data_IF_099264492116
#
_entry.id   IF_099264492116
#
_cell.length_a   1.000
_cell.length_b   1.000
_cell.length_c   1.000
_cell.angle_alpha   90.00
_cell.angle_beta   90.00
_cell.angle_gamma   90.00
#
_symmetry.space_group_name_H-M   'P 1'
#
loop_
_entity.id
_entity.type
_entity.pdbx_description
1 polymer ?
#
# COMPACT_ATOMS: atom_id res chain seq x y z
N UNK A 1 -30.18 2.24 10.23
CA UNK A 1 -28.93 1.66 9.16
C UNK A 1 -27.67 1.87 10.20
N UNK A 2 -27.11 0.85 10.60
CA UNK A 2 -25.90 0.71 11.58
C UNK A 2 -24.76 1.24 10.18
N UNK A 3 -23.89 2.25 10.18
CA UNK A 3 -22.87 2.70 9.93
C UNK A 3 -21.77 1.42 10.01
N UNK A 4 -21.54 0.86 8.80
CA UNK A 4 -20.57 -0.27 8.84
C UNK A 4 -19.36 0.16 9.55
N UNK A 5 -18.65 -0.56 10.27
CA UNK A 5 -16.97 -0.54 11.03
C UNK A 5 -16.38 -0.30 9.93
N UNK A 6 -15.75 1.12 10.29
CA UNK A 6 -14.59 0.83 8.78
C UNK A 6 -13.05 -0.52 9.47
N UNK A 7 -12.34 -0.85 8.53
CA UNK A 7 -11.99 -1.64 8.39
C UNK A 7 -10.34 -1.06 9.12
N UNK A 8 -9.65 0.13 8.92
CA UNK A 8 -8.77 0.42 8.82
C UNK A 8 -9.54 1.60 9.92
N UNK A 9 -8.80 2.07 11.02
CA UNK A 9 -9.02 3.39 11.87
C UNK A 9 -8.15 3.83 12.21
N UNK A 10 -7.57 4.93 12.05
CA UNK A 10 -6.32 5.72 12.71
C UNK A 10 -6.91 6.75 13.22
N UNK A 11 -6.33 7.14 14.62
CA UNK A 11 -6.92 7.74 15.87
C UNK A 11 -5.77 8.95 16.10
N UNK A 12 -5.59 9.61 16.23
CA UNK A 12 -4.27 10.76 16.76
C UNK A 12 -3.00 10.36 16.69
N UNK A 13 -2.81 10.33 15.74
CA UNK A 13 -0.89 9.81 15.29
C UNK A 13 -0.60 10.63 15.67
N UNK A 14 0.41 10.81 16.18
CA UNK A 14 1.67 11.16 16.74
C UNK A 14 3.23 10.79 16.53
N UNK A 15 4.22 11.73 15.84
CA UNK A 15 5.51 10.99 15.79
C UNK A 15 6.63 12.43 15.36
N UNK A 16 7.06 12.56 16.51
CA UNK A 16 8.28 13.36 16.71
C UNK A 16 9.63 12.85 16.11
N UNK A 17 10.52 13.59 15.35
CA UNK A 17 11.76 12.85 15.48
C UNK A 17 12.53 14.64 15.72
N UNK A 18 13.73 14.68 16.91
CA UNK A 18 13.93 15.50 17.52
C UNK A 18 13.33 17.11 17.57
N UNK A 19 12.42 17.13 18.01
CA UNK A 19 11.90 17.73 17.86
C UNK A 19 11.07 18.27 16.96
N UNK A 20 11.08 17.56 15.84
CA UNK A 20 10.29 18.08 14.72
C UNK A 20 9.12 16.84 14.61
N UNK A 21 7.82 17.76 14.47
CA UNK A 21 6.68 16.48 14.53
C UNK A 21 6.41 16.32 12.65
N UNK A 22 6.72 15.29 12.67
CA UNK A 22 6.44 13.89 11.44
C UNK A 22 5.09 13.55 11.07
N UNK A 23 4.27 13.74 12.52
CA UNK A 23 2.89 13.32 12.37
C UNK A 23 2.39 13.72 13.55
N UNK A 24 1.27 14.82 13.16
CA UNK A 24 0.81 15.91 14.58
C UNK A 24 -0.61 15.79 14.36
N UNK A 25 -1.24 14.48 15.18
CA UNK A 25 -2.60 14.20 15.91
C UNK A 25 -3.53 13.51 13.91
N UNK A 26 -2.63 12.93 13.67
CA UNK A 26 -3.59 11.86 12.32
C UNK A 26 -4.46 11.51 12.58
N UNK A 27 -5.28 11.41 11.91
CA UNK A 27 -7.16 10.67 12.02
C UNK A 27 -7.52 10.87 10.83
N UNK A 28 -7.83 9.33 10.78
CA UNK A 28 -8.53 8.71 9.42
C UNK A 28 -8.92 7.84 9.46
N UNK A 29 -10.00 6.85 8.16
CA UNK A 29 -10.84 5.80 7.92
C UNK A 29 -10.76 5.23 6.72
N UNK A 30 -10.55 3.87 6.84
CA UNK A 30 -10.99 3.08 5.46
C UNK A 30 -11.64 1.83 5.30
N UNK A 31 -12.70 1.70 4.61
CA UNK A 31 -13.75 0.97 4.32
C UNK A 31 -13.12 -0.26 3.67
N UNK A 32 -13.63 -1.52 3.94
CA UNK A 32 -12.99 -2.45 2.89
C UNK A 32 -13.70 -2.57 1.70
N UNK A 33 -12.66 -2.29 1.17
CA UNK A 33 -12.97 -2.43 -0.34
C UNK A 33 -12.66 -1.27 -0.96
N UNK A 34 -12.29 -0.13 -0.45
CA UNK A 34 -12.06 0.95 -0.53
C UNK A 34 -10.65 1.02 -0.57
N UNK A 35 -10.25 2.56 -1.57
CA UNK A 35 -9.14 3.14 -1.91
C UNK A 35 -8.46 4.16 -1.65
N UNK A 36 -8.24 4.19 -0.50
CA UNK A 36 -7.67 5.88 -0.13
C UNK A 36 -6.29 6.17 -0.47
N UNK A 37 -6.22 7.33 -1.13
CA UNK A 37 -4.65 8.21 -1.33
C UNK A 37 -4.53 8.77 -0.11
N UNK A 38 -3.18 8.84 0.25
CA UNK A 38 -2.56 9.70 1.07
C UNK A 38 -1.76 10.67 0.48
N UNK A 39 -1.87 11.79 0.30
CA UNK A 39 -1.10 12.66 -0.74
C UNK A 39 -1.01 13.58 0.17
N UNK A 40 0.55 14.36 -0.48
CA UNK A 40 1.10 15.95 0.53
C UNK A 40 2.06 15.70 -0.23
N UNK A 41 2.59 17.49 0.05
CA UNK A 41 4.12 17.53 -0.73
C UNK A 41 5.38 16.96 0.46
N UNK A 42 6.61 16.76 -0.45
CA UNK A 42 7.29 16.07 0.46
C UNK A 42 8.04 16.39 1.99
N UNK A 43 8.09 15.71 3.12
CA UNK A 43 8.36 16.31 4.33
C UNK A 43 7.05 15.82 4.64
N UNK A 44 5.83 15.71 4.29
CA UNK A 44 4.31 16.06 5.02
C UNK A 44 3.95 14.97 6.07
N UNK A 45 4.89 13.71 6.39
CA UNK A 45 4.81 12.79 6.94
C UNK A 45 4.29 11.36 6.60
N UNK A 46 4.23 11.08 4.97
CA UNK A 46 3.62 10.30 4.15
C UNK A 46 4.05 8.95 4.35
N UNK A 47 5.43 9.01 4.72
CA UNK A 47 6.07 7.87 5.01
C UNK A 47 6.14 7.46 6.11
N UNK A 48 6.08 8.38 7.14
CA UNK A 48 6.20 7.77 8.41
C UNK A 48 5.14 7.27 9.05
N UNK A 49 4.09 8.03 8.52
CA UNK A 49 2.38 6.99 7.99
C UNK A 49 2.42 5.64 8.06
N UNK A 50 3.49 5.36 6.63
CA UNK A 50 3.32 4.39 6.39
C UNK A 50 3.92 3.17 7.46
N UNK A 51 5.17 3.98 7.55
CA UNK A 51 5.95 3.00 8.75
C UNK A 51 5.49 2.45 9.94
N UNK A 52 4.28 3.56 10.20
CA UNK A 52 3.78 3.25 11.85
C UNK A 52 2.67 2.23 11.29
N UNK A 53 2.09 2.37 10.28
CA UNK A 53 1.01 1.43 10.05
C UNK A 53 1.37 0.00 9.78
N UNK A 54 2.51 0.09 8.54
CA UNK A 54 2.87 -1.21 8.87
C UNK A 54 4.35 -1.63 10.12
N UNK A 55 4.19 -1.08 11.04
CA UNK A 55 5.08 -1.91 12.20
C UNK A 55 6.41 -1.80 12.23
N UNK A 56 7.01 -0.69 10.92
CA UNK A 56 8.35 -0.46 11.45
C UNK A 56 8.69 0.89 12.06
N UNK A 57 7.81 1.35 12.54
CA UNK A 57 8.15 2.76 13.61
C UNK A 57 6.86 2.67 14.43
N UNK A 58 6.93 2.70 15.28
CA UNK A 58 6.39 3.12 16.99
C UNK A 58 6.01 4.53 17.06
N UNK A 59 4.48 4.99 16.48
CA UNK A 59 4.25 6.05 17.06
C UNK A 59 4.42 6.70 18.19
N UNK A 60 4.27 8.08 18.46
CA UNK A 60 4.58 8.42 20.26
C UNK A 60 3.10 8.50 20.93
N UNK A 61 2.46 8.86 20.33
CA UNK A 61 0.75 9.03 20.61
C UNK A 61 -0.11 8.10 19.56
N UNK A 62 -1.31 8.25 19.72
CA UNK A 62 -2.61 7.48 18.91
C UNK A 62 -2.83 6.15 18.64
N UNK A 63 -3.43 5.43 18.38
CA UNK A 63 -3.95 4.09 17.81
C UNK A 63 -4.18 3.90 16.34
N UNK A 64 -3.55 2.70 15.78
CA UNK A 64 -4.22 2.01 14.73
C UNK A 64 -5.09 1.05 14.84
N UNK A 65 -5.88 0.78 14.38
CA UNK A 65 -7.12 -0.50 14.77
C UNK A 65 -7.12 -1.01 13.01
N UNK A 66 -6.44 -2.04 13.09
CA UNK A 66 -7.30 -3.12 12.04
C UNK A 66 -8.50 -4.00 12.15
N UNK A 67 -9.67 -3.81 11.92
CA UNK A 67 -11.00 -4.69 12.01
C UNK A 67 -11.12 -4.81 13.87
N UNK A 68 -11.19 -3.58 14.21
CA UNK A 68 -11.04 -2.93 16.00
C UNK A 68 -9.90 -3.98 16.40
N UNK A 69 -9.05 -4.22 16.09
CA UNK A 69 -7.53 -4.81 16.39
C UNK A 69 -6.84 -4.01 16.74
N UNK A 70 -5.94 -3.61 18.04
CA UNK A 70 -4.76 -2.28 17.50
C UNK A 70 -3.69 -2.97 17.32
N UNK A 71 -3.18 -2.02 16.51
CA UNK A 71 -1.53 -2.46 15.83
C UNK A 71 -0.55 -1.59 16.33
N UNK A 72 -0.18 -0.96 17.28
CA UNK A 72 0.87 -0.37 17.39
C UNK A 72 1.15 -0.90 18.90
N UNK A 73 2.64 -1.19 18.56
CA UNK A 73 3.46 -1.74 19.11
C UNK A 73 3.43 -3.44 19.14
N UNK A 74 2.87 -4.01 17.49
CA UNK A 74 2.92 -4.48 17.16
C UNK A 74 4.33 -4.96 16.08
N UNK A 75 5.47 -6.40 16.22
CA UNK A 75 6.03 -6.19 15.02
C UNK A 75 5.38 -6.34 13.76
N UNK A 76 5.85 -5.53 12.63
CA UNK A 76 5.62 -5.95 11.43
C UNK A 76 5.33 -7.23 10.61
N UNK A 77 5.85 -8.33 11.38
CA UNK A 77 5.95 -9.64 10.86
C UNK A 77 4.22 -9.92 11.45
N UNK A 78 3.72 -9.80 13.22
CA UNK A 78 2.67 -9.72 13.29
C UNK A 78 1.45 -8.87 12.62
N UNK A 79 2.34 -7.55 12.08
CA UNK A 79 1.03 -6.82 11.82
C UNK A 79 0.67 -7.44 10.57
N UNK A 80 1.80 -8.41 9.65
CA UNK A 80 1.52 -8.54 8.10
C UNK A 80 0.42 -10.24 8.70
N UNK A 81 0.85 -10.97 9.60
CA UNK A 81 -0.43 -11.97 9.95
C UNK A 81 -1.81 -11.30 10.32
N UNK A 82 -1.91 -10.31 10.71
CA UNK A 82 -2.96 -9.67 10.51
C UNK A 82 -3.81 -9.28 9.28
N UNK A 83 -3.35 -9.46 8.60
CA UNK A 83 -3.81 -9.36 7.40
C UNK A 83 -3.26 -7.84 6.74
N UNK A 84 -2.75 -7.10 6.95
CA UNK A 84 -1.88 -6.08 6.32
C UNK A 84 -0.90 -6.59 5.33
N UNK A 85 -0.78 -6.25 4.02
CA UNK A 85 0.24 -6.07 2.98
C UNK A 85 0.81 -4.98 2.87
N UNK A 86 2.01 -5.12 2.16
CA UNK A 86 2.79 -3.80 1.63
C UNK A 86 3.34 -3.95 0.77
N UNK A 87 3.54 -3.10 -0.40
CA UNK A 87 4.41 -3.00 -1.16
C UNK A 87 5.78 -2.00 -1.33
N UNK A 88 6.81 -1.82 -1.59
CA UNK A 88 7.82 -0.82 -1.13
C UNK A 88 8.18 0.12 -2.40
N UNK A 89 8.34 1.27 -2.48
CA UNK A 89 8.80 1.82 -3.60
C UNK A 89 9.59 1.89 -3.95
N UNK A 90 10.77 0.90 -3.25
CA UNK A 90 11.58 0.16 -4.38
C UNK A 90 11.22 -1.64 -4.26
N UNK A 91 11.07 -1.78 -5.60
CA UNK A 91 9.99 -3.18 -5.56
C UNK A 91 11.23 -4.54 -4.71
N UNK A 92 10.64 -5.13 -3.92
CA UNK A 92 11.26 -5.92 -2.77
C UNK A 92 11.43 -7.58 -3.79
N UNK A 93 11.36 -7.48 -4.66
CA UNK A 93 12.22 -8.76 -5.76
C UNK A 93 13.30 -9.81 -5.40
N UNK A 94 13.52 -10.68 -5.66
CA UNK A 94 14.93 -11.22 -4.98
C UNK A 94 15.09 -11.40 -7.27
N UNK A 95 16.32 -10.55 -7.30
CA UNK A 95 15.92 -10.46 -9.10
C UNK A 95 16.74 -11.75 -9.76
N UNK A 96 17.37 -12.67 -8.66
CA UNK A 96 18.17 -13.69 -9.13
C UNK A 96 16.74 -14.88 -9.38
N UNK A 97 15.96 -14.76 -8.55
CA UNK A 97 14.50 -15.76 -8.79
C UNK A 97 13.83 -15.83 -9.87
N UNK A 98 13.02 -16.30 -10.47
CA UNK A 98 12.13 -16.34 -11.40
C UNK A 98 10.73 -15.95 -10.41
N UNK A 99 9.98 -14.94 -11.36
CA UNK A 99 8.33 -15.02 -10.47
C UNK A 99 7.53 -15.42 -9.94
N UNK A 100 7.80 -17.01 -10.27
CA UNK A 100 6.99 -17.90 -9.63
C UNK A 100 8.02 -18.28 -8.02
N UNK A 101 8.92 -18.17 -8.30
CA UNK A 101 9.88 -18.73 -7.06
C UNK A 101 10.19 -17.31 -6.06
N UNK A 102 9.69 -16.12 -6.47
CA UNK A 102 9.57 -14.79 -5.69
C UNK A 102 7.91 -14.98 -4.64
N UNK A 103 7.00 -15.30 -5.97
CA UNK A 103 6.05 -16.08 -5.10
C UNK A 103 6.13 -17.06 -4.09
N UNK A 104 6.52 -18.32 -4.48
CA UNK A 104 6.80 -18.86 -3.80
C UNK A 104 7.35 -19.37 -1.95
N UNK A 105 8.43 -17.86 -2.05
CA UNK A 105 9.17 -17.79 -1.16
C UNK A 105 8.12 -16.24 -0.20
N UNK A 106 7.04 -15.74 -0.65
CA UNK A 106 6.13 -15.26 -0.06
C UNK A 106 5.01 -16.03 0.49
N UNK A 107 4.77 -17.10 0.21
CA UNK A 107 3.93 -18.40 0.67
C UNK A 107 4.68 -19.07 1.51
N UNK A 108 5.99 -19.28 1.33
CA UNK A 108 6.43 -20.11 2.38
C UNK A 108 6.62 -18.79 3.73
N UNK A 109 6.98 -17.68 3.69
CA UNK A 109 7.08 -17.00 5.10
C UNK A 109 5.59 -17.18 5.43
N UNK A 110 4.65 -17.43 4.92
CA UNK A 110 3.04 -17.09 5.42
C UNK A 110 2.99 -18.46 6.14
N UNK A 111 3.40 -19.96 5.54
CA UNK A 111 3.33 -21.04 6.13
C UNK A 111 3.57 -21.47 7.16
N UNK A 112 5.03 -20.27 7.22
CA UNK A 112 6.40 -20.36 8.55
C UNK A 112 7.29 -20.99 8.33
N UNK A 113 7.33 -21.71 7.22
CA UNK A 113 8.23 -22.81 6.45
C UNK A 113 9.71 -22.45 5.78
N UNK A 114 10.03 -20.66 5.86
CA UNK A 114 10.99 -20.37 5.58
C UNK A 114 12.56 -20.98 5.94
N UNK A 115 12.32 -21.78 7.24
CA UNK A 115 13.72 -22.02 8.65
C UNK A 115 13.75 -23.35 8.36
N UNK A 116 12.54 -24.25 7.44
CA UNK A 116 12.69 -26.17 7.45
C UNK A 116 13.00 -26.49 6.57
N UNK A 117 13.97 -27.14 6.32
CA UNK A 117 15.46 -27.58 5.58
C UNK A 117 14.76 -28.60 4.93
N UNK A 118 13.64 -29.34 5.37
CA UNK A 118 13.42 -30.83 4.97
C UNK A 118 11.78 -30.36 3.67
N UNK A 119 11.96 -29.83 3.44
CA UNK A 119 10.86 -29.16 2.30
C UNK A 119 11.65 -28.80 1.29
N UNK A 120 11.40 -29.12 -0.63
CA UNK A 120 11.66 -28.31 -1.19
C UNK A 120 11.25 -27.22 -1.84
N UNK A 121 11.50 -25.97 -1.47
CA UNK A 121 11.01 -25.22 -1.78
C UNK A 121 10.49 -24.92 -3.17
N UNK A 122 10.98 -25.20 -3.90
CA UNK A 122 10.38 -25.33 -5.93
C UNK A 122 9.04 -26.02 -5.86
N UNK A 123 8.60 -27.32 -5.13
CA UNK A 123 7.81 -27.91 -5.10
C UNK A 123 6.39 -27.01 -4.24
N UNK A 124 6.95 -25.83 -3.49
CA UNK A 124 5.52 -25.64 -2.28
C UNK A 124 4.83 -24.27 -3.21
N UNK A 125 3.56 -25.12 -3.02
CA UNK A 125 2.03 -24.18 -3.73
C UNK A 125 2.22 -23.69 -4.95
N UNK A 126 2.92 -24.45 -5.98
CA UNK A 126 3.28 -24.40 -7.08
C UNK A 126 2.24 -23.55 -7.78
N UNK A 127 1.06 -24.32 -7.51
CA UNK A 127 -0.68 -24.24 -8.31
C UNK A 127 -0.88 -22.53 -7.42
N UNK A 128 -0.69 -22.48 -6.36
CA UNK A 128 -1.24 -21.19 -5.44
C UNK A 128 -0.44 -19.87 -6.05
N UNK A 129 1.01 -20.07 -5.73
CA UNK A 129 1.48 -18.99 -6.67
C UNK A 129 1.42 -18.94 -8.36
N UNK A 130 0.87 -19.86 -9.03
CA UNK A 130 0.55 -19.52 -10.58
C UNK A 130 -0.52 -18.69 -10.57
N UNK A 131 -1.68 -19.31 -9.39
CA UNK A 131 -2.50 -18.83 -9.69
C UNK A 131 -2.62 -16.90 -9.21
N UNK A 132 -1.57 -16.85 -8.15
CA UNK A 132 -1.51 -15.39 -7.53
C UNK A 132 -0.89 -14.67 -8.89
N UNK A 133 -0.08 -15.30 -9.76
CA UNK A 133 0.77 -14.70 -11.03
C UNK A 133 -0.05 -14.35 -11.93
N UNK A 134 -1.54 -15.18 -12.30
CA UNK A 134 -2.66 -15.15 -13.03
C UNK A 134 -3.40 -13.38 -12.47
N UNK A 135 -3.90 -13.94 -11.01
CA UNK A 135 -4.48 -12.57 -10.96
C UNK A 135 -3.66 -11.51 -11.10
N UNK A 136 -2.57 -11.33 -11.70
CA UNK A 136 -1.59 -10.05 -11.70
C UNK A 136 -1.04 -10.07 -12.87
N UNK A 137 -1.54 -10.40 -13.93
CA UNK A 137 -1.33 -10.81 -14.96
C UNK A 137 0.14 -11.00 -15.03
N UNK A 138 0.48 -12.03 -15.14
CA UNK A 138 2.24 -12.38 -14.95
C UNK A 138 2.38 -14.01 -15.20
N UNK A 139 1.21 -14.52 -15.69
CA UNK A 139 1.23 -15.95 -15.74
C UNK A 139 2.59 -16.50 -16.74
N UNK A 140 2.36 -15.66 -17.88
CA UNK A 140 3.39 -15.64 -18.87
C UNK A 140 4.54 -15.70 -18.77
N UNK A 141 4.84 -14.83 -18.02
CA UNK A 141 6.34 -14.63 -17.32
C UNK A 141 6.78 -15.57 -16.37
N UNK A 142 6.09 -16.57 -15.46
CA UNK A 142 5.79 -17.28 -13.95
C UNK A 142 7.73 -17.75 -13.94
N UNK A 143 8.33 -17.94 -15.02
CA UNK A 143 9.78 -18.74 -15.19
C UNK A 143 11.01 -17.65 -15.42
N UNK A 144 10.47 -16.42 -15.71
CA UNK A 144 11.34 -14.96 -16.08
C UNK A 144 12.36 -14.67 -14.79
N UNK A 145 13.19 -14.83 -14.88
CA UNK A 145 13.58 -14.17 -13.46
C UNK A 145 13.57 -12.50 -13.66
N UNK A 146 13.04 -12.45 -12.50
CA UNK A 146 13.00 -11.31 -12.21
C UNK A 146 14.28 -9.72 -12.56
N UNK A 147 15.26 -10.21 -12.27
CA UNK A 147 16.20 -9.24 -12.93
C UNK A 147 16.15 -8.87 -14.45
N UNK A 148 15.26 -9.61 -15.41
CA UNK A 148 15.55 -9.32 -16.54
C UNK A 148 14.03 -9.07 -17.35
N UNK A 149 13.30 -8.88 -15.76
CA UNK A 149 11.72 -8.47 -15.94
C UNK A 149 11.78 -6.99 -16.69
N UNK A 150 10.61 -5.96 -17.41
CA UNK A 150 10.49 -4.69 -17.34
C UNK A 150 10.18 -4.34 -15.91
N UNK A 151 10.18 -2.87 -15.53
CA UNK A 151 10.05 -2.54 -13.99
C UNK A 151 8.45 -2.77 -13.55
N UNK A 152 7.41 -2.48 -14.59
CA UNK A 152 6.14 -2.60 -14.41
C UNK A 152 5.69 -4.34 -14.03
N UNK A 153 6.33 -5.05 -14.74
CA UNK A 153 6.27 -6.58 -14.26
C UNK A 153 7.02 -7.03 -13.41
N UNK A 154 8.17 -5.85 -12.94
CA UNK A 154 8.30 -6.35 -11.08
C UNK A 154 7.27 -5.97 -10.26
N UNK A 155 6.80 -4.78 -10.42
CA UNK A 155 5.90 -4.10 -9.63
C UNK A 155 4.34 -4.97 -9.48
N UNK A 156 4.06 -5.68 -10.67
CA UNK A 156 3.43 -6.45 -10.53
C UNK A 156 3.92 -7.77 -9.94
N UNK A 157 4.66 -8.38 -9.92
CA UNK A 157 5.16 -9.48 -9.35
C UNK A 157 5.06 -9.19 -7.73
N UNK A 158 5.85 -7.85 -7.21
CA UNK A 158 5.53 -7.62 -5.71
C UNK A 158 4.01 -7.67 -5.71
N UNK A 159 3.14 -7.31 -6.37
CA UNK A 159 1.89 -6.88 -5.65
C UNK A 159 1.36 -8.65 -5.42
N UNK A 160 1.51 -9.79 -6.17
CA UNK A 160 1.42 -11.07 -6.14
C UNK A 160 2.10 -11.86 -4.94
N UNK A 161 3.28 -11.08 -4.70
CA UNK A 161 3.92 -11.67 -3.42
C UNK A 161 2.82 -11.29 -2.53
N UNK A 162 2.36 -9.89 -2.10
CA UNK A 162 1.74 -9.19 -1.04
C UNK A 162 0.20 -9.66 -1.12
N UNK A 163 -0.03 -9.76 -2.05
CA UNK A 163 -1.52 -10.72 -2.05
C UNK A 163 -1.58 -12.26 -1.36
N UNK A 164 -0.11 -13.04 -1.01
CA UNK A 164 0.07 -14.38 -1.13
C UNK A 164 -0.27 -14.49 0.21
N UNK A 165 -0.31 -12.82 1.10
CA UNK A 165 -0.36 -13.49 2.43
C UNK A 165 -2.15 -13.02 2.71
N UNK A 166 -2.80 -12.80 1.53
CA UNK A 166 -3.78 -12.49 1.61
C UNK A 166 -4.54 -11.70 2.42
N UNK A 167 -3.90 -9.94 2.15
CA UNK A 167 -4.18 -9.08 3.04
C UNK A 167 -5.74 -8.70 2.84
N UNK A 168 -6.39 -8.12 3.86
CA UNK A 168 -7.73 -7.21 4.29
C UNK A 168 -7.15 -5.55 3.74
N UNK A 169 -5.56 -5.23 4.30
CA UNK A 169 -5.37 -3.77 3.97
C UNK A 169 -4.04 -3.88 3.41
N UNK A 170 -4.50 -3.66 1.89
CA UNK A 170 -2.81 -2.92 1.03
C UNK A 170 -2.29 -2.16 1.49
N UNK A 171 -1.03 -1.79 1.51
CA UNK A 171 -0.04 -0.75 2.07
C UNK A 171 0.97 -0.61 0.85
N UNK A 172 0.31 0.24 -0.37
CA UNK A 172 1.24 0.69 -1.25
C UNK A 172 2.09 2.15 -1.29
N UNK A 173 3.28 2.16 -1.19
CA UNK A 173 3.70 3.28 -1.05
C UNK A 173 4.72 3.53 -2.46
N UNK A 174 4.20 4.66 -3.31
CA UNK A 174 4.26 4.88 -4.53
C UNK A 174 4.87 4.00 -5.79
N UNK A 175 3.29 3.34 -5.65
CA UNK A 175 3.52 1.82 -6.34
C UNK A 175 3.83 2.37 -7.82
N UNK A 176 3.76 2.99 -8.16
CA UNK A 176 3.00 3.90 -9.78
C UNK A 176 4.73 4.73 -10.20
N UNK A 177 5.56 5.03 -8.85
CA UNK A 177 6.79 5.76 -9.65
C UNK A 177 7.78 4.90 -10.17
N UNK A 178 8.17 5.67 -11.31
CA UNK A 178 9.26 5.67 -12.46
C UNK A 178 8.34 4.46 -13.36
N UNK A 179 7.12 4.54 -13.82
CA UNK A 179 6.80 3.94 -14.51
C UNK A 179 6.06 4.83 -16.01
N UNK A 180 6.13 4.44 -16.87
CA UNK A 180 5.25 5.06 -18.14
C UNK A 180 3.50 5.41 -17.53
N UNK A 181 3.14 6.28 -18.38
CA UNK A 181 1.66 6.74 -18.12
C UNK A 181 0.49 5.42 -17.98
N UNK A 182 0.52 4.59 -19.11
CA UNK A 182 -0.12 3.96 -19.57
C UNK A 182 0.40 2.13 -18.41
N UNK A 183 1.29 2.48 -17.70
CA UNK A 183 1.61 1.34 -17.13
C UNK A 183 0.74 1.71 -15.84
N UNK A 184 1.26 3.18 -15.68
CA UNK A 184 0.61 3.42 -13.88
C UNK A 184 -1.17 3.14 -13.59
N UNK A 185 -1.95 3.55 -14.72
CA UNK A 185 -2.98 3.30 -15.13
C UNK A 185 -3.48 1.62 -15.26
N UNK A 186 -2.95 1.04 -15.52
CA UNK A 186 -2.80 -0.54 -15.70
C UNK A 186 -2.70 -1.56 -14.32
N UNK A 187 -1.86 -0.92 -13.37
CA UNK A 187 -1.14 -1.46 -12.44
C UNK A 187 -2.48 -0.54 -11.46
N UNK A 188 -2.99 0.66 -11.40
CA UNK A 188 -4.02 1.12 -10.43
C UNK A 188 -5.21 0.17 -10.60
N UNK A 189 -5.79 -0.01 -11.87
CA UNK A 189 -6.99 -0.53 -12.85
C UNK A 189 -6.92 -1.98 -11.93
N UNK A 190 -5.93 -2.87 -12.13
CA UNK A 190 -5.63 -3.98 -11.49
C UNK A 190 -5.50 -4.35 -9.98
N UNK A 191 -5.22 -3.30 -9.23
CA UNK A 191 -5.58 -3.25 -7.75
C UNK A 191 -6.54 -2.87 -7.72
N UNK A 192 -7.16 -1.92 -8.31
CA UNK A 192 -9.04 -1.53 -8.22
C UNK A 192 -9.62 -3.11 -8.32
N UNK A 193 -9.18 -3.96 -9.49
CA UNK A 193 -10.06 -4.77 -9.70
C UNK A 193 -10.02 -6.33 -8.96
N UNK A 194 -8.37 -6.28 -7.93
CA UNK A 194 -8.49 -6.94 -7.04
C UNK A 194 -8.92 -6.21 -5.55
N UNK A 195 -9.22 -4.93 -5.26
CA UNK A 195 -9.84 -4.44 -4.21
C UNK A 195 -11.21 -4.63 -3.85
N UNK A 196 -11.50 -4.52 -5.19
CA UNK A 196 -13.59 -5.25 -5.27
C UNK A 196 -13.77 -6.41 -4.77
N UNK A 197 -13.01 -7.35 -6.13
CA UNK A 197 -13.07 -8.80 -5.82
C UNK A 197 -12.84 -9.72 -4.78
N UNK A 198 -11.88 -9.10 -3.77
CA UNK A 198 -11.62 -9.67 -2.90
C UNK A 198 -11.46 -8.68 -1.30
N UNK A 199 -12.82 -7.62 -1.72
CA UNK A 199 -13.23 -7.01 -0.48
C UNK A 199 -11.65 -5.82 0.60
N UNK A 200 -10.73 -5.95 -0.18
CA UNK A 200 -9.46 -5.48 0.30
C UNK A 200 -9.86 -3.91 0.64
N UNK A 201 -9.38 -3.47 1.48
CA UNK A 201 -8.71 -1.91 1.17
C UNK A 201 -7.46 -1.63 0.93
N UNK A 202 -7.39 -0.28 0.24
CA UNK A 202 -5.76 -0.21 -0.19
C UNK A 202 -5.78 1.44 0.72
N UNK A 203 -4.81 1.55 1.00
CA UNK A 203 -4.17 2.74 1.06
C UNK A 203 -3.06 2.59 0.29
N UNK A 204 -2.79 3.96 -0.52
CA UNK A 204 -1.80 4.36 -1.36
C UNK A 204 -1.00 5.55 -1.57
N UNK A 205 0.33 5.84 -1.27
CA UNK A 205 0.62 7.18 -1.77
C UNK A 205 0.91 7.37 -3.21
N UNK A 206 0.55 8.73 -3.58
CA UNK A 206 1.35 8.84 -4.96
C UNK A 206 2.07 9.91 -5.05
N UNK A 207 2.85 10.72 -6.00
CA UNK A 207 2.76 12.11 -6.54
C UNK A 207 2.27 12.30 -7.78
N UNK A 208 1.73 11.05 -8.82
CA UNK A 208 0.74 11.59 -10.19
C UNK A 208 -0.63 11.99 -9.93
N UNK A 209 -0.95 13.61 -9.78
CA UNK A 209 -2.52 13.55 -9.45
C UNK A 209 -3.58 13.14 -10.25
N UNK A 210 -2.99 12.48 -11.58
CA UNK A 210 -3.81 12.14 -12.56
C UNK A 210 -4.47 10.25 -12.11
N UNK A 211 -3.09 9.83 -11.27
CA UNK A 211 -3.57 8.52 -10.62
C UNK A 211 -4.09 8.39 -9.78
N UNK A 212 -4.25 9.87 -8.56
CA UNK A 212 -4.79 9.66 -7.52
C UNK A 212 -6.32 10.16 -7.75
N UNK A 213 -6.38 10.99 -8.66
CA UNK A 213 -7.75 11.49 -8.64
C UNK A 213 -8.54 10.67 -9.70
N UNK A 214 -8.00 9.88 -10.05
CA UNK A 214 -8.62 8.54 -11.30
C UNK A 214 -9.11 7.56 -10.69
N UNK A 215 -8.36 6.69 -9.25
CA UNK A 215 -8.67 5.77 -8.76
C UNK A 215 -8.91 5.54 -7.49
N UNK A 216 -8.91 6.99 -7.01
CA UNK A 216 -9.05 6.74 -5.10
C UNK A 216 -10.36 7.19 -5.00
N UNK A 217 -11.13 6.56 -3.88
CA UNK A 217 -12.29 6.72 -4.02
C UNK A 217 -12.36 7.60 -2.77
N UNK A 218 -11.29 8.17 -1.59
CA UNK A 218 -11.18 9.43 -0.85
C UNK A 218 -9.43 9.43 -0.74
N UNK A 219 -9.43 10.59 -0.63
CA UNK A 219 -8.17 11.37 -0.65
C UNK A 219 -7.89 12.15 0.76
N UNK A 220 -7.09 11.59 1.28
CA UNK A 220 -6.51 12.51 2.72
C UNK A 220 -5.19 13.07 2.34
N UNK A 221 -5.17 14.47 2.46
CA UNK A 221 -4.15 15.39 2.21
C UNK A 221 -3.51 15.46 3.60
N UNK A 222 -1.94 15.37 3.57
CA UNK A 222 -1.27 15.47 4.97
C UNK A 222 -0.17 16.88 3.95
N UNK A 223 -0.10 17.75 5.33
CA UNK A 223 0.68 19.05 5.31
C UNK A 223 1.40 19.02 6.60
N UNK A 224 2.49 19.26 6.87
CA UNK A 224 3.82 19.51 7.80
C UNK A 224 3.18 18.52 9.10
N UNK A 225 3.12 17.13 8.63
CA UNK A 225 2.31 16.25 9.33
C UNK A 225 0.99 16.00 10.41
N UNK A 226 0.27 17.20 9.64
CA UNK A 226 -1.13 17.12 9.66
C UNK A 226 -2.45 16.99 8.69
N UNK A 227 -3.27 16.56 8.97
CA UNK A 227 -4.08 16.18 8.18
C UNK A 227 -5.22 17.63 7.63
N UNK A 228 -4.55 17.89 6.24
CA UNK A 228 -5.21 19.41 5.88
C UNK A 228 -6.90 19.37 5.28
N UNK A 229 -6.98 18.13 4.77
CA UNK A 229 -8.30 18.13 4.13
C UNK A 229 -8.48 16.46 3.69
N UNK A 230 -9.64 15.85 4.09
CA UNK A 230 -10.18 14.78 3.37
C UNK A 230 -11.72 14.61 2.96
N UNK A 231 -11.92 14.04 2.07
CA UNK A 231 -13.13 13.49 1.09
C UNK A 231 -12.62 13.19 -0.41
N UNK A 232 -14.20 12.83 -1.16
CA UNK A 232 -13.94 12.46 -2.24
C UNK A 232 -13.03 13.65 -3.44
N UNK A 233 -12.64 12.57 -4.36
CA UNK A 233 -11.70 13.19 -5.22
C UNK A 233 -12.26 14.71 -5.91
N UNK A 234 -13.01 14.72 -6.50
CA UNK A 234 -13.97 16.03 -6.50
C UNK A 234 -13.73 17.33 -5.53
N UNK A 235 -14.06 16.87 -4.60
CA UNK A 235 -14.19 17.95 -3.36
C UNK A 235 -12.53 17.81 -2.83
N UNK A 236 -11.73 17.09 -3.03
CA UNK A 236 -10.55 17.57 -2.80
C UNK A 236 -9.57 18.55 -3.59
N UNK A 237 -10.01 18.38 -5.18
CA UNK A 237 -9.70 19.31 -6.07
C UNK A 237 -10.17 20.45 -6.47
N UNK A 238 -11.28 20.98 -5.89
CA UNK A 238 -12.27 22.22 -5.81
C UNK A 238 -11.28 22.76 -4.20
N UNK A 239 -10.97 22.37 -3.45
CA UNK A 239 -9.94 23.13 -1.94
C UNK A 239 -8.98 23.69 -2.15
N UNK A 240 -9.50 24.98 -1.85
CA UNK A 240 -8.33 25.81 -1.65
C UNK A 240 -7.01 25.84 -1.84
N UNK A 241 -7.88 25.46 -0.11
CA UNK A 241 -6.49 25.23 0.75
C UNK A 241 -5.02 23.83 0.50
N UNK A 242 -6.13 22.48 -0.37
CA UNK A 242 -4.90 21.69 -1.13
C UNK A 242 -4.56 22.53 -2.00
N UNK A 243 -5.41 23.18 -3.22
CA UNK A 243 -5.22 23.87 -4.25
C UNK A 243 -3.38 24.48 -3.79
N UNK A 244 -3.80 25.73 -2.53
CA UNK A 244 -2.41 26.27 -2.14
C UNK A 244 -1.34 25.73 -1.75
N UNK A 245 -1.11 24.33 -1.33
CA UNK A 245 -0.03 23.46 -0.42
C UNK A 245 0.35 22.36 -1.46
N UNK A 246 -0.30 22.53 -2.70
CA UNK A 246 0.32 21.94 -3.71
C UNK A 246 1.19 22.82 -4.75
N UNK A 247 0.30 23.81 -4.96
CA UNK A 247 0.74 24.88 -6.25
C UNK A 247 1.43 25.92 -5.43
N UNK A 248 2.02 26.04 -4.25
CA UNK A 248 2.69 27.14 -4.46
C UNK A 248 1.73 28.48 -5.20
N UNK A 249 0.73 28.80 -5.18
CA UNK A 249 0.40 30.00 -5.52
C UNK A 249 0.19 30.11 -6.91
N UNK A 250 0.65 29.06 -7.90
CA UNK A 250 0.11 29.16 -9.21
C UNK A 250 -0.07 28.21 -10.47
N UNK A 251 -0.97 27.31 -10.12
CA UNK A 251 -1.43 26.56 -11.38
C UNK A 251 -2.38 26.11 -10.73
N UNK A 252 -3.73 25.64 -11.25
CA UNK A 252 -4.68 24.94 -11.08
C UNK A 252 -4.39 23.49 -11.48
N UNK A 253 -5.31 22.75 -10.24
CA UNK A 253 -5.46 21.08 -10.32
C UNK A 253 -6.77 21.03 -11.66
N UNK A 254 -5.78 20.64 -12.99
CA UNK A 254 -6.32 20.17 -14.11
C UNK A 254 -6.83 18.76 -14.08
#
# INVERSE_FOLDING_TARGET
MTAAQPLLRVDGLRKSFGGIDALADVSFQLEAGRMLALIGPNGAGKSTCFNVLGGQLRPDAGSVRLDGRELVGLSAGRICRLGVGRTFQTAATFRSMTALENVQTALLSRDRLLFRPWRRAESHRVNEALALLEQVQMAGQARAHCGALAYGEVKRVELAMALAHRPRLLLMDEPTAGMATNERHALMRLTRELADTQRMAVLFTEHSLDVVFKHADHIAVLVRGSLLAEGPPDRIAADPRVQAAYLGADAPLA
#
